data_IF_843456254310
#
_entry.id   IF_843456254310
#
_cell.length_a   1.000
_cell.length_b   1.000
_cell.length_c   1.000
_cell.angle_alpha   90.00
_cell.angle_beta   90.00
_cell.angle_gamma   90.00
#
_symmetry.space_group_name_H-M   'P 1'
#
loop_
_entity.id
_entity.type
_entity.pdbx_description
1 polymer ?
#
# COMPACT_ATOMS: atom_id res chain seq x y z
N UNK A 1 -3.61 -0.54 -31.24
CA UNK A 1 -2.57 -0.55 -30.91
C UNK A 1 -2.05 -1.07 -29.34
N UNK A 2 -2.49 -2.13 -29.06
CA UNK A 2 -2.07 -2.22 -27.65
C UNK A 2 -1.05 -1.76 -26.85
N UNK A 3 -1.23 -1.23 -26.01
CA UNK A 3 -0.22 0.15 -25.25
C UNK A 3 0.77 -1.35 -24.08
N UNK A 4 2.10 -2.19 -24.36
CA UNK A 4 2.35 -2.61 -23.20
C UNK A 4 2.43 -1.84 -22.14
N UNK A 5 2.15 -2.13 -21.15
CA UNK A 5 2.64 -1.91 -19.46
C UNK A 5 3.99 -2.07 -19.14
N UNK A 6 4.62 -1.19 -19.47
CA UNK A 6 6.09 -1.08 -19.32
C UNK A 6 6.12 -2.05 -17.80
N UNK A 7 7.17 -3.44 -17.61
CA UNK A 7 7.27 -4.02 -16.89
C UNK A 7 8.10 -2.53 -15.20
N UNK A 8 7.29 -1.92 -14.28
CA UNK A 8 7.88 -1.49 -13.38
C UNK A 8 9.49 -1.69 -12.94
N UNK A 9 10.24 -0.94 -12.20
CA UNK A 9 11.55 -0.60 -11.42
C UNK A 9 11.18 -2.05 -9.95
N UNK A 10 11.89 -2.99 -9.76
CA UNK A 10 12.47 -3.65 -8.84
C UNK A 10 13.83 -3.06 -7.93
N UNK A 11 14.08 -1.63 -8.21
CA UNK A 11 15.17 -1.32 -7.67
C UNK A 11 15.10 -0.84 -6.23
N UNK A 12 15.83 -1.40 -5.45
CA UNK A 12 16.06 -0.95 -4.08
C UNK A 12 15.19 -1.95 -3.28
N UNK A 13 15.17 -2.93 -3.84
CA UNK A 13 14.52 -4.17 -3.04
C UNK A 13 13.15 -4.52 -3.01
N UNK A 14 12.46 -3.41 -3.94
CA UNK A 14 10.82 -3.04 -4.04
C UNK A 14 10.39 -4.22 -3.99
N UNK A 15 9.44 -4.69 -2.83
CA UNK A 15 8.67 -5.56 -2.51
C UNK A 15 7.44 -6.42 -4.01
N UNK A 16 7.30 -4.78 -4.76
CA UNK A 16 6.21 -5.05 -6.01
C UNK A 16 7.05 -4.16 -7.03
N UNK A 17 6.56 -4.25 -8.45
CA UNK A 17 7.32 -3.21 -9.59
C UNK A 17 6.31 -2.11 -9.00
N UNK A 18 7.51 -1.01 -9.45
CA UNK A 18 6.54 0.69 -9.20
C UNK A 18 6.88 0.99 -11.00
N UNK A 19 5.62 1.68 -11.18
CA UNK A 19 5.60 2.38 -11.86
C UNK A 19 6.25 3.64 -11.83
N UNK A 20 7.63 3.77 -12.55
CA UNK A 20 8.13 4.82 -12.47
C UNK A 20 7.36 6.80 -12.67
N UNK A 21 8.25 7.63 -11.95
CA UNK A 21 7.52 8.73 -12.71
C UNK A 21 7.92 9.29 -14.15
N UNK A 22 8.57 8.85 -14.48
CA UNK A 22 8.92 9.09 -16.38
C UNK A 22 8.05 7.64 -17.04
N UNK A 23 7.62 6.34 -16.84
CA UNK A 23 6.69 5.53 -16.88
C UNK A 23 5.13 5.94 -16.72
N UNK A 24 4.67 6.86 -15.99
CA UNK A 24 3.39 7.72 -15.99
C UNK A 24 3.56 8.98 -16.87
N UNK A 25 4.53 8.86 -16.88
CA UNK A 25 4.53 10.97 -18.00
C UNK A 25 3.97 11.92 -16.81
N UNK A 26 5.47 11.70 -15.67
CA UNK A 26 4.75 13.14 -14.90
C UNK A 26 5.94 14.00 -15.81
N UNK A 27 5.31 15.37 -16.13
CA UNK A 27 5.77 16.92 -16.61
C UNK A 27 6.46 17.54 -15.39
N UNK A 28 7.66 17.27 -15.59
CA UNK A 28 9.09 17.48 -15.01
C UNK A 28 8.87 19.25 -14.36
N UNK A 29 7.96 20.09 -15.49
CA UNK A 29 7.96 21.57 -15.12
C UNK A 29 7.00 21.91 -13.82
N UNK A 30 6.20 21.08 -13.79
CA UNK A 30 4.92 21.16 -12.75
C UNK A 30 6.20 21.40 -10.92
N UNK A 31 6.95 20.14 -11.62
CA UNK A 31 7.61 20.20 -9.56
C UNK A 31 8.98 21.59 -9.38
N UNK A 32 7.98 22.12 -8.37
CA UNK A 32 9.11 23.41 -8.04
C UNK A 32 9.95 22.80 -6.61
N UNK A 33 9.71 22.04 -6.06
CA UNK A 33 10.80 21.55 -5.04
C UNK A 33 11.56 20.24 -5.30
N UNK A 34 12.85 20.07 -5.15
CA UNK A 34 13.93 19.05 -4.75
C UNK A 34 13.62 18.04 -3.81
N UNK A 35 14.06 16.89 -4.00
CA UNK A 35 13.45 15.62 -2.97
C UNK A 35 14.29 15.87 -1.70
N UNK A 36 13.96 16.15 -0.27
CA UNK A 36 14.08 16.40 0.91
C UNK A 36 14.12 15.29 1.47
N UNK A 37 14.99 14.40 1.68
CA UNK A 37 15.36 13.30 2.51
C UNK A 37 14.95 13.13 3.96
N UNK A 38 14.79 12.87 4.98
CA UNK A 38 14.56 12.97 6.26
C UNK A 38 14.10 11.32 6.48
N UNK A 39 14.68 11.57 8.08
CA UNK A 39 14.37 10.39 8.79
C UNK A 39 12.73 9.85 8.78
N UNK A 40 12.34 8.57 8.59
CA UNK A 40 11.32 8.07 8.86
C UNK A 40 10.89 6.84 9.25
N UNK A 41 9.95 6.62 9.96
CA UNK A 41 9.69 5.24 10.86
C UNK A 41 8.24 5.20 10.74
N UNK A 42 7.29 6.13 10.42
CA UNK A 42 5.96 5.62 10.10
C UNK A 42 5.12 5.92 8.87
N UNK A 43 3.79 4.82 8.47
CA UNK A 43 3.30 4.91 7.20
C UNK A 43 2.07 5.94 7.34
N UNK A 44 1.77 6.30 7.03
CA UNK A 44 0.43 6.54 6.58
C UNK A 44 -0.46 6.79 5.48
N UNK A 45 -1.52 6.10 5.96
CA UNK A 45 -2.53 5.44 4.86
C UNK A 45 -3.29 6.41 4.32
N UNK A 46 -3.64 6.80 3.31
CA UNK A 46 -4.27 7.41 2.26
C UNK A 46 -5.48 6.79 1.39
N UNK A 47 -6.40 7.71 1.39
CA UNK A 47 -7.40 7.41 -0.35
C UNK A 47 -6.99 8.31 -0.70
N UNK A 48 -7.76 8.74 -2.03
CA UNK A 48 -7.67 9.86 -2.91
C UNK A 48 -8.89 10.78 -3.07
N UNK A 49 -9.56 9.91 -2.61
CA UNK A 49 -11.43 10.39 -2.53
C UNK A 49 -11.60 10.47 -4.21
N UNK A 50 -11.37 9.77 -5.02
CA UNK A 50 -11.41 9.92 -6.44
C UNK A 50 -12.62 8.74 -6.61
N UNK A 51 -12.75 8.93 -7.79
CA UNK A 51 -13.65 7.68 -8.95
C UNK A 51 -13.41 6.14 -8.49
N UNK A 52 -13.61 5.51 -7.87
CA UNK A 52 -13.91 4.06 -8.06
C UNK A 52 -13.77 3.32 -9.40
N UNK A 53 -14.93 4.44 -10.36
CA UNK A 53 -15.29 3.30 -11.68
C UNK A 53 -13.49 4.18 -12.68
N UNK A 54 -12.97 3.27 -12.79
CA UNK A 54 -11.70 3.61 -13.67
C UNK A 54 -11.11 2.27 -14.38
N UNK A 55 -10.69 2.47 -15.75
CA UNK A 55 -9.83 0.66 -15.90
C UNK A 55 -8.45 1.40 -15.34
N UNK A 56 -7.77 0.22 -15.87
CA UNK A 56 -6.16 0.20 -15.42
C UNK A 56 -5.35 1.03 -16.97
N UNK A 57 -5.92 0.89 -17.96
CA UNK A 57 -5.11 1.72 -18.26
C UNK A 57 -5.30 3.28 -18.29
N UNK A 58 -6.02 3.82 -17.18
CA UNK A 58 -7.02 5.48 -16.97
C UNK A 58 -5.83 5.63 -15.57
N UNK A 59 -5.13 4.77 -15.25
CA UNK A 59 -4.62 4.76 -13.63
C UNK A 59 -3.39 5.97 -13.64
N UNK A 60 -2.33 5.62 -14.76
CA UNK A 60 -1.56 6.45 -15.21
C UNK A 60 -1.97 7.80 -15.45
N UNK A 61 -3.10 8.34 -15.84
CA UNK A 61 -3.79 9.81 -16.34
C UNK A 61 -4.94 10.36 -15.25
N UNK A 62 -4.94 9.61 -13.62
CA UNK A 62 -5.67 9.86 -12.91
C UNK A 62 -3.97 10.41 -12.19
N UNK A 63 -3.30 9.69 -12.13
CA UNK A 63 -1.93 9.99 -11.15
C UNK A 63 -1.51 11.38 -11.57
N UNK A 64 -1.67 11.59 -13.23
CA UNK A 64 -1.11 12.61 -13.77
C UNK A 64 -1.89 14.10 -13.08
N UNK A 65 -3.50 13.72 -13.23
CA UNK A 65 -4.06 14.31 -12.58
C UNK A 65 -3.93 14.73 -11.55
N UNK A 66 -3.83 13.96 -10.24
CA UNK A 66 -3.81 14.63 -9.14
C UNK A 66 -2.46 15.03 -8.60
N UNK A 67 -1.14 14.85 -10.14
CA UNK A 67 0.22 15.42 -9.81
C UNK A 67 0.00 17.04 -10.26
N UNK A 68 -1.01 17.48 -11.26
CA UNK A 68 -1.09 18.54 -11.82
C UNK A 68 -1.58 19.36 -10.43
N UNK A 69 -3.16 19.06 -10.07
CA UNK A 69 -3.55 19.55 -8.74
C UNK A 69 -2.54 20.04 -7.55
N UNK A 70 -2.18 19.21 -7.34
CA UNK A 70 -1.07 19.05 -6.25
C UNK A 70 0.12 20.10 -6.60
N UNK A 71 0.46 20.08 -7.44
CA UNK A 71 1.80 20.45 -7.54
C UNK A 71 1.67 22.32 -8.20
N UNK A 72 0.14 22.42 -8.93
CA UNK A 72 0.09 23.19 -9.66
C UNK A 72 -1.02 24.02 -9.03
N UNK A 73 -2.28 23.72 -8.87
CA UNK A 73 -3.21 24.07 -8.29
C UNK A 73 -3.27 24.37 -6.68
N UNK A 74 -2.60 23.35 -5.92
CA UNK A 74 -2.74 23.59 -4.46
C UNK A 74 -0.52 24.15 -4.40
N UNK A 75 -0.03 24.49 -5.09
CA UNK A 75 1.55 24.62 -5.34
C UNK A 75 2.28 24.43 -3.94
N UNK A 76 2.10 23.02 -4.45
CA UNK A 76 2.77 21.83 -2.90
C UNK A 76 4.23 21.30 -3.38
N UNK A 77 4.74 21.75 -4.56
CA UNK A 77 5.84 21.86 -5.32
C UNK A 77 6.14 20.23 -5.71
N UNK A 78 5.40 19.23 -5.54
CA UNK A 78 5.06 17.99 -6.51
C UNK A 78 4.03 17.74 -5.96
N UNK A 79 3.64 15.99 -6.02
CA UNK A 79 2.76 15.14 -5.62
C UNK A 79 2.72 15.17 -4.36
N UNK A 80 1.78 15.10 -3.24
CA UNK A 80 1.67 15.23 -1.92
C UNK A 80 2.06 13.74 -1.85
N UNK A 81 1.86 12.68 -2.07
CA UNK A 81 2.01 11.16 -1.50
C UNK A 81 3.43 10.84 -2.09
N UNK A 82 3.87 10.03 -1.14
CA UNK A 82 5.13 9.30 -1.68
C UNK A 82 5.02 8.11 -2.88
N UNK A 83 3.58 7.50 -2.59
CA UNK A 83 3.41 6.70 -3.55
C UNK A 83 1.85 6.28 -3.11
N UNK A 84 1.40 5.88 -4.66
CA UNK A 84 0.05 5.90 -4.73
C UNK A 84 -0.56 3.80 -5.65
N UNK A 85 -1.41 3.65 -5.25
CA UNK A 85 -1.54 2.16 -5.23
C UNK A 85 -3.38 1.90 -6.05
N UNK A 86 -3.32 2.05 -7.36
CA UNK A 86 -4.77 1.52 -8.00
C UNK A 86 -5.64 0.17 -7.60
N UNK A 87 -6.35 0.36 -7.70
CA UNK A 87 -7.24 -0.73 -7.31
C UNK A 87 -6.93 -2.31 -8.10
N UNK A 88 -5.90 -2.09 -9.17
CA UNK A 88 -5.46 -3.20 -9.61
C UNK A 88 -4.24 -3.85 -9.22
N UNK A 89 -3.71 -3.05 -7.98
CA UNK A 89 -2.45 -3.29 -6.48
C UNK A 89 -1.51 -2.58 -7.59
N UNK A 90 -1.57 -1.87 -8.91
CA UNK A 90 -0.22 -1.30 -9.64
C UNK A 90 0.56 -0.29 -8.84
N UNK A 91 1.69 0.04 -8.56
CA UNK A 91 2.37 1.00 -7.46
C UNK A 91 2.68 1.98 -8.51
N UNK A 92 2.30 3.09 -8.55
CA UNK A 92 3.07 4.53 -9.00
C UNK A 92 3.65 5.28 -7.97
N UNK A 93 5.37 5.53 -8.28
CA UNK A 93 6.01 6.29 -7.56
C UNK A 93 4.88 7.95 -7.96
N UNK A 94 4.96 8.42 -6.19
CA UNK A 94 4.19 9.74 -6.34
C UNK A 94 5.19 10.88 -6.67
N UNK A 95 5.69 11.08 -5.47
CA UNK A 95 6.67 12.77 -4.62
C UNK A 95 7.93 11.91 -5.38
N UNK A 96 8.69 12.77 -5.87
CA UNK A 96 9.72 12.39 -6.26
C UNK A 96 10.99 12.28 -5.93
N UNK A 97 11.98 11.19 -5.82
CA UNK A 97 12.91 10.77 -4.95
C UNK A 97 12.21 9.50 -4.13
N UNK A 98 11.05 9.38 -4.46
CA UNK A 98 10.66 8.45 -3.16
C UNK A 98 11.01 6.87 -3.45
N UNK A 99 11.59 6.49 -4.59
CA UNK A 99 12.25 5.30 -4.78
C UNK A 99 13.29 5.31 -4.87
N UNK A 100 14.08 6.41 -5.25
CA UNK A 100 15.22 6.62 -4.68
C UNK A 100 16.18 6.72 -2.97
N UNK A 101 14.89 6.89 -2.39
CA UNK A 101 14.81 7.29 -0.82
C UNK A 101 16.41 6.38 -0.41
N UNK A 102 17.18 6.71 0.75
CA UNK A 102 18.34 6.08 1.51
C UNK A 102 17.15 4.85 2.60
N UNK A 103 18.00 4.30 2.83
CA UNK A 103 17.16 2.64 4.10
C UNK A 103 17.22 3.73 5.03
N UNK A 104 15.69 4.04 5.83
CA UNK A 104 15.62 4.57 7.27
C UNK A 104 14.63 5.73 6.57
N UNK A 105 15.13 6.61 5.64
CA UNK A 105 14.72 7.58 4.79
C UNK A 105 13.84 7.76 4.09
N UNK A 106 12.66 9.24 3.83
CA UNK A 106 11.85 9.17 2.71
C UNK A 106 11.90 10.57 2.44
N UNK A 107 11.42 10.84 0.96
CA UNK A 107 11.67 12.51 0.41
C UNK A 107 10.53 12.90 1.37
N UNK A 108 10.26 14.01 1.96
CA UNK A 108 9.28 14.44 2.50
C UNK A 108 8.27 15.17 1.36
N UNK A 109 6.47 14.32 2.17
CA UNK A 109 5.90 14.40 1.22
C UNK A 109 5.08 15.70 1.54
N UNK A 110 3.94 15.79 1.09
CA UNK A 110 2.72 17.31 0.97
C UNK A 110 1.28 16.50 1.99
N UNK A 111 1.34 15.28 2.38
CA UNK A 111 0.19 14.29 2.45
C UNK A 111 -0.49 14.51 3.99
N UNK A 112 0.30 14.99 4.73
CA UNK A 112 0.13 15.18 6.17
C UNK A 112 0.20 15.99 6.95
N UNK A 113 -0.26 17.47 6.98
CA UNK A 113 0.35 18.44 7.72
C UNK A 113 0.52 18.51 9.02
N UNK A 114 1.85 18.83 9.31
CA UNK A 114 1.84 18.68 11.00
C UNK A 114 3.15 17.14 10.81
N UNK A 115 2.72 16.17 9.99
CA UNK A 115 3.86 14.88 10.01
C UNK A 115 4.32 14.53 8.59
N UNK A 116 4.73 15.07 7.81
CA UNK A 116 4.88 14.78 6.30
C UNK A 116 6.77 14.38 6.38
N UNK A 117 6.98 15.55 7.08
CA UNK A 117 8.87 14.64 7.98
C UNK A 117 8.46 13.46 8.94
N UNK A 118 9.29 12.42 8.81
CA UNK A 118 9.01 11.52 8.91
C UNK A 118 8.30 10.08 8.95
N UNK A 119 7.62 10.86 7.52
CA UNK A 119 6.46 9.23 7.34
C UNK A 119 6.30 9.77 5.93
N UNK A 120 5.71 8.05 5.78
CA UNK A 120 5.41 7.45 4.09
C UNK A 120 4.41 8.21 3.94
N UNK A 121 3.94 8.56 3.16
CA UNK A 121 2.29 8.84 2.41
C UNK A 121 2.58 7.84 1.41
N UNK A 122 1.12 6.83 1.58
CA UNK A 122 0.57 5.58 0.63
C UNK A 122 -0.72 6.18 0.48
N UNK A 123 -0.95 6.44 -0.84
CA UNK A 123 -2.45 6.41 -1.20
C UNK A 123 -3.21 5.60 -2.01
N UNK A 124 -4.30 5.48 -1.51
CA UNK A 124 -5.28 4.15 -2.21
C UNK A 124 -6.20 4.77 -3.08
N UNK A 125 -6.10 4.69 -4.08
CA UNK A 125 -6.33 5.33 -5.32
C UNK A 125 -7.91 5.07 -5.58
N UNK A 126 -9.17 5.65 -5.07
CA UNK A 126 -10.13 5.84 -5.26
C UNK A 126 -10.64 6.22 -3.97
N UNK A 127 -12.37 5.85 -3.48
CA UNK A 127 -12.92 6.52 -2.59
C UNK A 127 -13.67 4.91 -1.65
N UNK A 128 -12.86 5.05 -0.30
CA UNK A 128 -12.94 3.67 0.61
C UNK A 128 -14.39 4.36 1.83
N UNK A 129 -14.76 5.28 1.62
CA UNK A 129 -15.78 5.67 2.30
C UNK A 129 -16.88 4.56 2.63
N UNK A 130 -17.25 3.30 1.91
CA UNK A 130 -18.36 3.09 1.55
C UNK A 130 -18.06 1.93 1.22
N UNK A 131 -16.95 1.40 0.52
CA UNK A 131 -16.62 0.21 -0.43
C UNK A 131 -15.27 -0.17 -0.03
N UNK A 132 -14.94 -1.55 0.03
CA UNK A 132 -13.40 -2.00 0.27
C UNK A 132 -12.77 -2.07 -0.99
N UNK A 133 -11.86 -1.29 -0.31
CA UNK A 133 -10.28 -1.20 -1.02
C UNK A 133 -10.43 -2.95 -2.07
N UNK A 134 -9.76 -3.35 -3.53
CA UNK A 134 -9.57 -5.13 -3.59
C UNK A 134 -8.49 -5.30 -3.11
N UNK A 135 -8.40 -6.71 -2.95
CA UNK A 135 -6.91 -7.25 -2.14
C UNK A 135 -6.05 -6.91 -2.55
N UNK A 136 -5.95 -7.05 -4.41
CA UNK A 136 -4.68 -6.82 -4.58
C UNK A 136 -4.16 -5.12 -4.51
N UNK A 137 -4.81 -4.26 -4.64
CA UNK A 137 -4.88 -3.03 -3.45
C UNK A 137 -4.12 -3.06 -2.39
N UNK A 138 -4.64 -3.58 -1.07
CA UNK A 138 -4.37 -3.88 -0.21
C UNK A 138 -3.10 -4.27 -0.12
N UNK A 139 -2.77 -5.65 -0.56
CA UNK A 139 -1.33 -5.99 -0.62
C UNK A 139 -0.62 -5.55 -1.02
N UNK A 140 -0.72 -4.65 -2.48
CA UNK A 140 0.41 -3.78 -2.61
C UNK A 140 1.07 -2.62 -1.46
N UNK A 141 -0.30 -2.44 -1.12
CA UNK A 141 -0.29 -0.84 0.12
C UNK A 141 0.64 -1.40 1.68
N UNK A 142 0.26 -2.98 1.45
CA UNK A 142 0.69 -3.71 2.63
C UNK A 142 2.04 -3.94 2.32
N UNK A 143 2.56 -4.76 1.59
CA UNK A 143 3.83 -4.93 1.19
C UNK A 143 4.79 -3.71 0.91
N UNK A 144 4.66 -2.50 0.48
CA UNK A 144 5.06 -1.54 0.28
C UNK A 144 5.30 -1.11 1.80
N UNK A 145 4.38 -1.07 2.77
CA UNK A 145 4.59 -0.20 3.65
C UNK A 145 5.99 -1.21 4.48
N UNK A 146 5.50 -2.51 4.66
CA UNK A 146 6.25 -3.45 5.44
C UNK A 146 7.87 -3.18 4.79
N UNK A 147 7.99 -3.25 3.39
CA UNK A 147 9.55 -2.70 2.75
C UNK A 147 10.26 -1.67 3.63
N UNK A 148 9.61 -0.15 3.08
CA UNK A 148 9.39 0.61 4.26
C UNK A 148 9.92 0.73 5.28
N UNK A 149 9.31 -0.06 6.52
CA UNK A 149 9.60 -0.18 7.87
C UNK A 149 10.61 -0.87 8.05
N UNK A 150 10.90 -2.10 6.85
CA UNK A 150 12.17 -3.06 7.30
C UNK A 150 13.16 -2.54 7.10
N UNK A 151 13.32 -1.61 5.51
CA UNK A 151 14.67 -0.73 5.65
C UNK A 151 15.17 0.24 6.12
N UNK A 152 13.88 1.17 7.45
CA UNK A 152 14.16 1.48 8.63
C UNK A 152 14.87 0.84 10.40
N UNK A 153 14.94 -0.26 9.80
CA UNK A 153 14.99 -1.41 10.80
C UNK A 153 14.00 -1.80 11.67
N UNK A 154 12.84 -1.56 11.68
CA UNK A 154 11.51 -1.55 12.27
C UNK A 154 10.74 -3.11 11.82
N UNK A 155 10.71 -4.09 12.97
CA UNK A 155 10.86 -5.37 12.94
C UNK A 155 9.48 -5.61 13.17
N UNK A 156 8.01 -4.41 13.90
CA UNK A 156 7.32 -4.62 14.03
C UNK A 156 6.09 -3.84 13.57
N UNK A 157 5.34 -4.04 12.27
CA UNK A 157 4.44 -3.15 11.59
C UNK A 157 2.93 -3.06 13.01
N UNK A 158 2.73 -3.91 13.66
CA UNK A 158 1.86 -3.65 14.74
C UNK A 158 2.53 -2.42 15.77
N UNK A 159 3.46 -1.95 16.15
CA UNK A 159 4.51 -1.38 17.32
C UNK A 159 3.63 0.09 17.18
N UNK A 160 4.28 0.42 17.87
CA UNK A 160 3.90 1.98 18.15
C UNK A 160 5.49 2.72 18.55
N UNK A 161 5.33 4.16 18.31
CA UNK A 161 6.48 4.78 18.66
C UNK A 161 6.47 6.56 18.44
N UNK A 162 7.37 7.17 18.78
CA UNK A 162 6.82 8.32 18.55
C UNK A 162 6.84 9.49 17.36
N UNK A 163 6.04 9.54 16.94
CA UNK A 163 6.10 10.74 16.19
C UNK A 163 6.18 12.48 16.01
N UNK A 164 7.49 13.13 15.13
CA UNK A 164 7.29 14.40 15.92
C UNK A 164 6.26 15.34 15.17
N UNK A 165 5.70 16.41 15.89
CA UNK A 165 4.78 17.36 15.03
C UNK A 165 5.46 18.65 14.73
N UNK A 166 5.73 18.83 13.38
CA UNK A 166 6.02 19.82 13.08
C UNK A 166 5.51 21.26 12.71
N UNK A 167 4.23 20.97 12.58
CA UNK A 167 3.33 21.88 12.51
C UNK A 167 2.19 21.50 12.85
N UNK A 168 1.52 22.72 13.66
CA UNK A 168 0.08 22.70 14.56
C UNK A 168 -0.79 22.48 13.47
N UNK A 169 -1.18 21.46 13.27
CA UNK A 169 -2.81 20.34 12.96
C UNK A 169 -3.65 20.19 13.64
N UNK A 170 -3.87 19.01 14.21
CA UNK A 170 -4.19 18.32 15.40
C UNK A 170 -3.77 18.31 16.22
N UNK A 171 -2.81 18.13 16.36
CA UNK A 171 -1.53 18.12 17.58
C UNK A 171 -0.47 19.54 17.71
N UNK A 172 -0.37 19.72 18.46
CA UNK A 172 0.49 21.26 18.70
C UNK A 172 2.15 20.67 17.98
N UNK A 173 2.50 21.82 17.12
CA UNK A 173 3.99 21.43 16.66
C UNK A 173 4.66 21.55 17.91
N UNK A 174 6.20 20.82 17.80
CA UNK A 174 7.02 20.50 18.67
C UNK A 174 7.11 19.67 19.54
N UNK A 175 5.54 18.88 19.61
CA UNK A 175 5.13 17.78 20.65
C UNK A 175 5.57 16.23 19.53
N UNK A 176 5.58 15.39 20.85
CA UNK A 176 5.82 13.99 19.73
C UNK A 176 4.83 13.48 20.32
N UNK A 177 3.92 12.74 19.63
CA UNK A 177 2.94 11.97 20.02
C UNK A 177 3.32 10.62 19.60
N UNK A 178 2.49 9.47 20.23
CA UNK A 178 2.55 8.05 20.37
C UNK A 178 1.86 7.73 19.24
N UNK A 179 2.00 7.39 17.95
CA UNK A 179 1.11 6.59 17.16
C UNK A 179 1.49 5.51 16.36
N UNK A 180 0.76 4.49 15.59
CA UNK A 180 0.97 3.49 15.27
C UNK A 180 2.12 3.47 14.11
N UNK A 181 2.95 2.16 13.97
CA UNK A 181 3.70 2.45 12.85
C UNK A 181 3.18 2.49 11.36
N UNK A 182 1.98 2.07 11.47
CA UNK A 182 1.09 2.31 10.04
C UNK A 182 -0.51 2.85 10.56
N UNK A 183 -0.68 3.92 9.99
CA UNK A 183 -1.82 4.80 10.83
C UNK A 183 -2.48 5.28 9.31
N UNK A 184 -3.79 5.77 9.67
CA UNK A 184 -4.55 6.49 9.00
C UNK A 184 -4.18 7.87 8.74
N UNK A 185 -5.00 8.66 8.16
CA UNK A 185 -4.60 10.09 7.75
C UNK A 185 -5.06 10.48 8.49
N UNK A 186 -6.26 10.23 8.92
CA UNK A 186 -7.69 10.68 10.46
C UNK A 186 -7.14 10.66 11.76
N UNK A 187 -5.84 9.68 12.35
CA UNK A 187 -5.45 10.02 13.30
C UNK A 187 -4.60 11.09 13.55
N UNK A 188 -4.10 11.74 12.59
CA UNK A 188 -3.21 13.30 12.37
C UNK A 188 -3.75 14.10 12.32
N UNK A 189 -4.62 14.22 11.34
CA UNK A 189 -5.20 14.92 10.63
C UNK A 189 -6.62 15.19 10.92
N UNK A 190 -7.36 16.89 10.47
CA UNK A 190 -8.84 16.42 10.35
C UNK A 190 -9.67 16.27 9.56
N UNK A 191 -9.80 14.88 8.86
CA UNK A 191 -10.47 14.46 7.77
C UNK A 191 -10.33 12.92 8.23
N UNK A 192 -11.60 12.60 7.10
CA UNK A 192 -11.96 11.48 7.12
C UNK A 192 -11.24 9.85 6.10
N UNK A 193 -10.14 10.76 5.73
CA UNK A 193 -9.58 9.81 5.12
C UNK A 193 -8.70 8.70 6.09
N UNK A 194 -8.35 7.61 5.37
CA UNK A 194 -8.53 7.12 4.79
C UNK A 194 -10.08 6.32 3.96
N UNK A 195 -10.75 6.74 4.46
CA UNK A 195 -12.51 6.71 4.56
C UNK A 195 -12.65 5.50 5.30
N UNK A 196 -13.99 5.21 5.93
CA UNK A 196 -14.50 4.83 6.82
C UNK A 196 -14.02 3.07 6.60
N UNK A 197 -14.27 2.87 5.58
CA UNK A 197 -13.88 1.15 5.37
C UNK A 197 -12.21 0.93 5.12
N UNK A 198 -11.52 2.09 4.40
CA UNK A 198 -10.18 2.14 4.45
C UNK A 198 -9.83 1.74 5.88
N UNK A 199 -10.11 2.82 6.18
CA UNK A 199 -9.70 2.72 7.62
C UNK A 199 -10.02 1.28 8.75
N UNK A 200 -10.66 0.92 8.31
CA UNK A 200 -11.19 -0.60 9.02
C UNK A 200 -10.16 -2.06 8.31
N UNK A 201 -9.70 -1.34 6.72
CA UNK A 201 -8.05 -2.14 6.85
C UNK A 201 -6.99 -2.84 7.09
N UNK A 202 -6.75 -1.12 7.72
CA UNK A 202 -5.51 -0.85 8.61
C UNK A 202 -4.98 -2.00 9.38
N UNK A 203 -5.69 -3.16 9.97
CA UNK A 203 -5.16 -4.58 10.72
C UNK A 203 -4.80 -5.62 9.34
N UNK A 204 -5.43 -4.99 8.34
CA UNK A 204 -5.54 -5.87 7.11
C UNK A 204 -4.31 -5.72 6.73
N UNK A 205 -3.60 -4.63 6.49
CA UNK A 205 -2.59 -3.88 6.01
C UNK A 205 -1.32 -3.97 6.70
N UNK A 206 -0.95 -4.02 8.27
CA UNK A 206 -0.46 -4.05 9.12
C UNK A 206 0.01 -5.39 9.05
N UNK A 207 -1.03 -7.18 8.57
CA UNK A 207 -0.81 -8.22 8.85
C UNK A 207 0.69 -8.41 8.00
N UNK A 208 -0.29 -8.02 6.25
CA UNK A 208 0.85 -7.73 5.10
C UNK A 208 2.04 -7.47 5.37
N UNK A 209 2.03 -6.41 6.10
CA UNK A 209 3.37 -5.75 6.04
C UNK A 209 4.07 -6.10 6.78
N UNK A 210 3.59 -6.92 8.17
CA UNK A 210 4.60 -7.70 9.34
C UNK A 210 5.06 -8.89 8.30
N UNK A 211 4.18 -9.75 7.34
CA UNK A 211 4.69 -10.55 6.33
C UNK A 211 6.10 -10.25 5.53
N UNK A 212 5.90 -9.42 5.20
CA UNK A 212 7.00 -8.55 4.57
C UNK A 212 8.46 -7.94 5.46
N UNK A 213 8.04 -7.44 5.86
CA UNK A 213 9.29 -7.86 7.32
C UNK A 213 9.95 -8.73 7.54
N UNK A 214 9.14 -9.85 8.24
CA UNK A 214 9.63 -11.08 8.34
C UNK A 214 10.31 -11.83 6.82
N UNK A 215 10.60 -11.25 5.57
CA UNK A 215 11.02 -12.28 4.78
C UNK A 215 10.15 -12.90 4.33
N UNK A 216 8.79 -13.25 4.66
CA UNK A 216 8.09 -14.25 3.48
C UNK A 216 7.94 -13.51 2.49
N UNK A 217 8.47 -14.22 1.71
CA UNK A 217 8.18 -14.02 -0.09
C UNK A 217 6.84 -14.13 -0.43
N UNK A 218 5.97 -12.74 -0.53
CA UNK A 218 4.63 -12.71 -1.19
C UNK A 218 5.43 -13.09 -2.32
N UNK A 219 5.65 -14.13 -3.07
CA UNK A 219 5.77 -13.82 -4.40
C UNK A 219 5.12 -13.09 -5.38
N UNK A 220 5.61 -12.19 -6.03
CA UNK A 220 6.02 -11.27 -6.55
C UNK A 220 5.65 -11.90 -8.02
N UNK A 221 3.88 -12.69 -8.74
CA UNK A 221 3.65 -13.12 -9.45
C UNK A 221 2.87 -12.18 -9.78
N UNK A 222 2.99 -11.48 -11.40
CA UNK A 222 1.69 -10.52 -11.78
C UNK A 222 0.35 -11.43 -11.80
N UNK A 223 -0.56 -9.99 -12.21
CA UNK A 223 -2.02 -10.72 -12.34
C UNK A 223 -2.20 -12.21 -12.93
N UNK A 224 -2.12 -13.22 -11.89
CA UNK A 224 -2.38 -14.92 -12.70
C UNK A 224 -2.21 -15.95 -11.61
N UNK A 225 -1.19 -15.43 -11.12
CA UNK A 225 -0.30 -16.67 -10.10
C UNK A 225 -0.25 -16.51 -8.18
N UNK A 226 -1.16 -16.68 -7.87
CA UNK A 226 -1.28 -17.11 -6.31
C UNK A 226 -0.43 -18.20 -5.71
N UNK A 227 0.75 -18.49 -5.13
CA UNK A 227 1.61 -19.58 -5.09
C UNK A 227 0.75 -19.61 -3.93
N UNK A 228 0.25 -21.19 -3.90
CA UNK A 228 -0.45 -21.54 -2.84
C UNK A 228 0.53 -22.43 -1.95
N UNK A 229 0.49 -22.59 -0.84
CA UNK A 229 1.20 -23.59 0.31
C UNK A 229 0.60 -24.66 1.36
N UNK A 230 1.33 -25.61 1.90
CA UNK A 230 1.26 -26.07 2.57
C UNK A 230 -0.44 -27.14 3.01
N UNK A 231 -1.07 -26.74 3.93
CA UNK A 231 -2.41 -27.56 3.46
C UNK A 231 -3.29 -26.91 2.89
N UNK A 232 -3.55 -25.61 2.29
CA UNK A 232 -4.23 -25.51 1.32
C UNK A 232 -3.98 -26.09 0.07
N UNK A 233 -2.46 -25.31 -0.09
CA UNK A 233 -1.98 -26.24 -1.64
C UNK A 233 -2.74 -27.58 -1.75
N UNK A 234 -2.58 -28.40 -0.64
CA UNK A 234 -2.55 -29.73 -0.41
C UNK A 234 -4.57 -29.83 -0.51
N UNK A 235 -5.48 -28.86 0.08
CA UNK A 235 -6.72 -29.10 -0.12
C UNK A 235 -7.21 -28.75 -1.17
N UNK A 236 -6.31 -27.69 -1.89
CA UNK A 236 -6.75 -27.20 -3.19
C UNK A 236 -6.72 -28.23 -4.61
N UNK A 237 -5.40 -28.80 -3.77
CA UNK A 237 -5.18 -29.89 -5.35
C UNK A 237 -5.85 -30.93 -5.29
N UNK A 238 -6.33 -31.79 -3.96
CA UNK A 238 -7.03 -32.27 -3.80
C UNK A 238 -8.92 -32.45 -4.54
N UNK A 239 -9.21 -30.75 -4.60
CA UNK A 239 -9.83 -31.08 -4.72
C UNK A 239 -10.59 -30.36 -6.14
N UNK A 240 -9.29 -30.72 -7.28
CA UNK A 240 -9.00 -30.61 -8.37
C UNK A 240 -8.43 -29.61 -9.06
N UNK A 241 -7.72 -28.47 -8.28
CA UNK A 241 -6.45 -27.71 -8.33
C UNK A 241 -7.33 -26.71 -9.14
N UNK A 242 -6.49 -26.08 -10.46
CA UNK A 242 -7.61 -24.98 -11.35
C UNK A 242 -8.83 -25.53 -11.75
N UNK A 243 -8.43 -26.90 -12.29
CA UNK A 243 -10.12 -27.12 -12.56
C UNK A 243 -11.26 -27.52 -11.73
N UNK A 244 -10.80 -27.55 -10.12
CA UNK A 244 -11.77 -27.38 -9.27
C UNK A 244 -13.21 -26.27 -9.47
N UNK A 245 -14.12 -26.70 -8.70
CA UNK A 245 -15.35 -25.70 -8.53
C UNK A 245 -14.67 -24.50 -7.98
N UNK A 246 -13.60 -24.20 -7.60
CA UNK A 246 -13.26 -23.11 -6.70
C UNK A 246 -12.39 -21.71 -7.81
N UNK A 247 -11.90 -22.54 -8.59
CA UNK A 247 -10.97 -22.11 -10.01
C UNK A 247 -9.83 -21.79 -9.37
N UNK A 248 -9.09 -20.46 -9.79
CA UNK A 248 -8.18 -20.10 -9.21
C UNK A 248 -7.71 -19.27 -7.72
N UNK A 249 -7.00 -19.78 -7.10
CA UNK A 249 -6.58 -18.85 -6.06
C UNK A 249 -6.82 -16.98 -6.08
N UNK A 250 -7.55 -16.50 -5.35
CA UNK A 250 -7.44 -15.25 -5.62
C UNK A 250 -7.16 -14.25 -4.18
N UNK A 251 -5.84 -13.54 -4.35
CA UNK A 251 -5.73 -12.76 -3.40
C UNK A 251 -4.69 -13.19 -2.15
N UNK A 252 -4.28 -13.31 -0.77
CA UNK A 252 -3.06 -13.92 -0.44
C UNK A 252 -4.05 -15.08 0.84
N UNK A 253 -3.17 -15.72 1.37
CA UNK A 253 -3.77 -16.67 2.79
C UNK A 253 -3.83 -15.37 3.55
N UNK A 254 -4.70 -15.31 4.27
CA UNK A 254 -5.03 -14.87 5.71
C UNK A 254 -5.10 -14.93 6.87
N UNK A 255 -4.11 -15.00 7.62
CA UNK A 255 -4.44 -15.73 9.06
C UNK A 255 -5.43 -15.25 10.40
N UNK A 256 -6.13 -15.84 10.75
CA UNK A 256 -7.32 -14.87 11.50
C UNK A 256 -6.53 -14.99 12.89
N UNK A 257 -7.02 -13.79 13.69
CA UNK A 257 -6.82 -14.12 14.91
C UNK A 257 -7.54 -15.30 15.78
N UNK A 258 -8.03 -15.76 15.37
CA UNK A 258 -7.66 -17.67 16.06
C UNK A 258 -6.87 -18.74 15.51
N UNK A 259 -6.04 -17.83 14.33
CA UNK A 259 -4.89 -18.87 14.22
C UNK A 259 -5.11 -19.50 12.67
N UNK A 260 -6.22 -19.38 12.54
CA UNK A 260 -7.00 -20.15 11.28
C UNK A 260 -6.49 -19.18 10.21
N UNK A 261 -5.60 -20.29 9.09
CA UNK A 261 -5.27 -19.57 7.52
C UNK A 261 -6.35 -19.76 6.92
N UNK A 262 -6.43 -18.73 5.66
CA UNK A 262 -7.76 -18.74 4.69
C UNK A 262 -7.64 -17.67 3.63
N UNK A 263 -7.38 -18.91 2.35
CA UNK A 263 -7.51 -18.72 0.83
C UNK A 263 -8.19 -18.01 0.42
N UNK A 264 -8.54 -17.17 -0.10
CA UNK A 264 -10.06 -17.06 -1.52
C UNK A 264 -9.59 -17.35 -2.62
N UNK A 265 -10.67 -18.11 -3.20
CA UNK A 265 -10.24 -18.78 -4.38
C UNK A 265 -11.42 -17.72 -5.20
N UNK A 266 -11.63 -18.03 -6.93
CA UNK A 266 -12.76 -16.92 -7.37
C UNK A 266 -14.24 -17.49 -7.23
N UNK A 267 -14.36 -18.72 -6.63
CA UNK A 267 -15.99 -19.16 -6.46
C UNK A 267 -15.54 -20.19 -4.76
N UNK A 268 -14.57 -19.78 -4.08
CA UNK A 268 -14.92 -19.86 -3.05
C UNK A 268 -13.70 -19.83 -1.74
N UNK A 269 -13.31 -20.40 -0.80
CA UNK A 269 -12.59 -20.03 0.16
C UNK A 269 -12.30 -21.56 0.94
N UNK A 270 -10.99 -21.27 1.20
CA UNK A 270 -10.70 -22.39 1.72
C UNK A 270 -9.73 -22.35 3.17
N UNK A 271 -10.27 -22.84 4.52
CA UNK A 271 -9.39 -22.20 5.91
C UNK A 271 -9.26 -23.30 6.11
N UNK A 272 -7.73 -23.39 7.01
CA UNK A 272 -7.05 -24.55 7.44
C UNK A 272 -6.98 -23.84 8.91
N UNK A 273 -7.39 -25.07 9.74
CA UNK A 273 -7.13 -24.58 11.45
C UNK A 273 -5.78 -24.75 12.17
N UNK A 274 -5.24 -24.29 13.05
CA UNK A 274 -4.39 -24.71 13.68
C UNK A 274 -3.72 -26.34 14.16
N UNK A 275 -4.74 -26.98 13.76
CA UNK A 275 -5.02 -28.48 13.87
C UNK A 275 -3.82 -29.09 12.41
N UNK A 276 -4.23 -27.75 11.51
CA UNK A 276 -4.13 -28.63 9.92
C UNK A 276 -5.47 -29.19 9.40
N UNK A 277 -6.53 -28.98 9.74
CA UNK A 277 -8.12 -29.69 9.19
C UNK A 277 -8.47 -28.47 8.18
N UNK A 278 -7.80 -28.54 6.70
CA UNK A 278 -8.81 -27.93 6.09
C UNK A 278 -10.45 -27.66 5.85
N UNK A 279 -10.92 -26.88 6.31
CA UNK A 279 -12.68 -26.52 5.45
C UNK A 279 -13.06 -25.64 4.48
N UNK A 280 -13.52 -26.17 3.94
CA UNK A 280 -13.68 -25.54 2.19
C UNK A 280 -15.08 -25.37 2.00
N UNK A 281 -15.49 -23.91 1.96
CA UNK A 281 -16.66 -23.30 1.70
C UNK A 281 -16.95 -22.72 0.10
#
# INVERSE_FOLDING_TARGET
MSAAVSAGTTANGLPVPVTTRAEWGANPSYMSWDPDYESAGHVIVHHTAGTNNYSAGQSASIVRGIYYYHAVTLDWGDIGYNFLVDKYGTVFEGRSGSVAAPAGEMSVGAHARGVNTGTMGLSMMGDYSSVSPSDAQLSSVGRMAGWFLKRAGITDANGRAGLHVWTTERYQAGSTILMPRILGHRDVGYTTCPGNVGYSKLGTIRSIAQTQIDGGSASSTGPGTVTLRGAILTAWTAAGGERSKFGLPVGYEVRQADGTVTQAFEKGRISVSLTGTATIR
#
